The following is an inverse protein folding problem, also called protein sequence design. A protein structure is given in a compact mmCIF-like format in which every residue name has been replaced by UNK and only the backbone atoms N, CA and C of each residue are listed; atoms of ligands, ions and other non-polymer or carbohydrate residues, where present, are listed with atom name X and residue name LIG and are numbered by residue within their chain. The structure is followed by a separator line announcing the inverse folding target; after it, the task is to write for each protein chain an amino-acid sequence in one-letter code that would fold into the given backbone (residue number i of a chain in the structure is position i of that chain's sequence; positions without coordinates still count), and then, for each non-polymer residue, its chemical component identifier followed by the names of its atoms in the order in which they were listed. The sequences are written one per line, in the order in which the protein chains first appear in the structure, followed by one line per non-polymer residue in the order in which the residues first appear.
data_IF_136531397180
#
_entry.id   IF_136531397180
#
_cell.length_a   1.000
_cell.length_b   1.000
_cell.length_c   1.000
_cell.angle_alpha   90.00
_cell.angle_beta   90.00
_cell.angle_gamma   90.00
#
_symmetry.space_group_name_H-M   'P 1'
#
loop_
_entity.id
_entity.type
_entity.pdbx_description
1 polymer ?
#
# COMPACT_ATOMS: atom_id res chain seq x y z
N UNK A 1 2.62 9.05 -6.23
CA UNK A 1 2.12 7.79 -5.72
C UNK A 1 1.96 6.25 -6.04
N UNK A 2 1.39 6.47 -7.33
CA UNK A 2 1.57 5.10 -8.44
C UNK A 2 2.38 4.63 -8.41
N UNK A 3 3.67 5.79 -9.28
CA UNK A 3 4.81 4.83 -9.16
C UNK A 3 5.55 3.91 -7.88
N UNK A 4 4.84 4.17 -6.84
CA UNK A 4 5.40 3.41 -5.76
C UNK A 4 4.28 2.57 -5.56
N UNK A 5 3.43 2.37 -5.67
CA UNK A 5 2.05 1.25 -5.73
C UNK A 5 2.78 0.36 -6.62
N UNK A 6 3.08 0.78 -7.76
CA UNK A 6 2.92 -0.19 -9.22
C UNK A 6 4.47 -0.75 -9.41
N UNK A 7 5.41 -0.16 -8.83
CA UNK A 7 6.77 -0.25 -9.29
C UNK A 7 7.16 0.34 -10.57
N UNK A 8 6.63 1.05 -11.23
CA UNK A 8 6.68 1.43 -12.80
C UNK A 8 6.50 3.26 -12.51
N UNK A 9 7.21 3.64 -13.61
CA UNK A 9 7.77 5.10 -13.52
C UNK A 9 6.31 5.62 -14.45
N UNK A 10 6.24 7.00 -14.06
CA UNK A 10 5.06 7.97 -14.50
C UNK A 10 5.00 7.69 -16.06
N UNK A 11 5.62 7.79 -16.73
CA UNK A 11 6.08 7.67 -18.40
C UNK A 11 6.74 5.85 -18.50
N UNK A 12 5.55 5.69 -19.06
CA UNK A 12 6.02 3.90 -19.49
C UNK A 12 6.79 3.91 -20.74
N UNK A 13 7.99 3.69 -21.32
CA UNK A 13 8.48 3.88 -22.48
C UNK A 13 7.90 2.29 -23.33
N UNK A 14 7.24 2.51 -24.03
CA UNK A 14 7.35 1.76 -25.45
C UNK A 14 8.16 1.72 -26.42
N UNK A 15 7.91 0.34 -27.22
CA UNK A 15 8.70 0.44 -28.98
C UNK A 15 8.29 1.57 -29.78
N UNK A 16 6.95 1.49 -29.89
CA UNK A 16 5.93 2.45 -30.42
C UNK A 16 5.89 4.37 -30.12
N UNK A 17 5.31 4.43 -28.77
CA UNK A 17 4.90 5.21 -28.15
C UNK A 17 5.02 4.63 -27.12
N UNK A 18 5.54 6.48 -26.27
CA UNK A 18 5.66 6.38 -24.70
C UNK A 18 3.65 6.71 -24.03
N UNK A 19 3.56 5.63 -23.07
CA UNK A 19 2.08 5.52 -21.76
C UNK A 19 2.38 6.66 -21.11
N UNK A 20 1.68 6.89 -20.78
CA UNK A 20 1.11 7.70 -19.43
C UNK A 20 0.66 6.45 -18.31
N UNK A 21 1.09 6.88 -17.40
CA UNK A 21 0.89 5.42 -16.23
C UNK A 21 -0.29 5.41 -16.04
N UNK A 22 -1.61 6.39 -16.11
CA UNK A 22 -2.65 6.68 -15.75
C UNK A 22 -3.54 5.97 -16.94
N UNK A 23 -3.21 5.74 -17.97
CA UNK A 23 -3.75 5.39 -19.01
C UNK A 23 -3.31 3.62 -19.05
N UNK A 24 -1.99 2.97 -18.74
CA UNK A 24 -2.00 1.81 -18.11
C UNK A 24 -3.20 1.53 -17.41
N UNK A 25 -3.12 1.91 -16.18
CA UNK A 25 -3.36 1.84 -14.77
C UNK A 25 -4.94 1.51 -14.92
N UNK A 26 -5.75 2.68 -14.77
CA UNK A 26 -7.13 3.02 -14.91
C UNK A 26 -7.72 1.67 -15.56
N UNK A 27 -7.53 0.97 -16.97
CA UNK A 27 -8.12 0.03 -17.42
C UNK A 27 -7.66 -1.18 -16.39
N UNK A 28 -7.01 -1.56 -15.83
CA UNK A 28 -6.97 -2.33 -14.75
C UNK A 28 -7.42 -2.28 -13.46
N UNK A 29 -7.65 -1.30 -12.82
CA UNK A 29 -8.35 -0.62 -11.72
C UNK A 29 -9.77 -0.66 -11.63
N UNK A 30 -10.91 -0.29 -13.31
CA UNK A 30 -11.67 -0.42 -13.66
C UNK A 30 -12.09 -2.45 -13.94
N UNK A 31 -11.32 -3.02 -14.29
CA UNK A 31 -11.31 -4.41 -14.38
C UNK A 31 -11.38 -5.23 -12.78
N UNK A 32 -11.10 -4.25 -11.77
CA UNK A 32 -10.83 -5.12 -10.78
C UNK A 32 -9.93 -5.89 -10.15
N UNK A 33 -8.64 -5.25 -10.94
CA UNK A 33 -7.48 -6.38 -10.69
C UNK A 33 -6.31 -5.84 -10.16
N UNK A 34 -6.59 -5.40 -8.67
CA UNK A 34 -5.70 -5.22 -8.02
C UNK A 34 -4.50 -5.67 -8.11
N UNK A 35 -4.47 -7.11 -8.50
CA UNK A 35 -3.12 -8.00 -8.52
C UNK A 35 -2.04 -7.50 -9.45
N UNK A 36 -2.46 -7.06 -10.30
CA UNK A 36 -1.43 -6.37 -11.72
C UNK A 36 -1.37 -4.97 -11.61
N UNK A 37 -2.43 -4.33 -10.84
CA UNK A 37 -2.03 -3.01 -10.19
C UNK A 37 -0.68 -2.79 -9.37
N UNK A 38 -0.43 -3.64 -8.02
CA UNK A 38 0.39 -3.76 -7.21
C UNK A 38 2.16 -3.95 -7.46
N UNK A 39 2.95 -3.56 -7.43
CA UNK A 39 3.98 -4.21 -8.00
C UNK A 39 4.40 -5.88 -7.87
N UNK A 40 5.01 -6.35 -9.02
CA UNK A 40 4.97 -7.20 -8.51
C UNK A 40 6.19 -8.17 -7.94
N UNK A 41 6.99 -7.48 -7.38
CA UNK A 41 8.04 -7.91 -6.19
C UNK A 41 7.48 -7.81 -5.25
N UNK A 42 6.24 -7.49 -4.95
CA UNK A 42 5.63 -7.69 -3.55
C UNK A 42 4.79 -9.30 -3.48
N UNK A 43 4.91 -10.12 -5.25
CA UNK A 43 4.46 -11.26 -5.14
C UNK A 43 3.11 -11.56 -4.73
N UNK A 44 2.46 -10.76 -4.53
CA UNK A 44 0.64 -10.99 -3.80
C UNK A 44 0.77 -11.11 -2.67
N UNK A 45 2.42 -10.81 -1.68
CA UNK A 45 2.08 -10.61 -0.09
C UNK A 45 1.65 -9.06 0.06
N UNK A 46 0.40 -9.26 0.23
CA UNK A 46 -0.32 -7.61 0.65
C UNK A 46 -1.89 -7.97 1.12
N UNK A 47 -2.19 -7.27 1.83
CA UNK A 47 -4.01 -7.28 2.17
C UNK A 47 -4.68 -6.88 1.22
N UNK A 48 -5.67 -7.48 0.43
CA UNK A 48 -5.95 -6.39 -0.90
C UNK A 48 -7.06 -5.28 -0.40
N UNK A 49 -7.45 -5.58 0.36
CA UNK A 49 -8.19 -4.08 1.18
C UNK A 49 -7.45 -2.93 1.46
N UNK A 50 -5.96 -3.34 1.93
CA UNK A 50 -4.81 -1.88 1.93
C UNK A 50 -4.27 -1.63 0.76
N UNK A 51 -4.10 -2.78 -0.32
CA UNK A 51 -4.08 -1.89 -1.80
C UNK A 51 -5.40 -1.27 -2.53
N UNK A 52 -6.43 -1.17 -2.54
CA UNK A 52 -7.40 -0.55 -3.09
C UNK A 52 -7.65 0.93 -2.01
N UNK A 53 -7.55 0.72 -1.03
CA UNK A 53 -7.36 1.94 -0.10
C UNK A 53 -6.46 2.79 -0.48
N UNK A 54 -5.25 1.99 -0.40
CA UNK A 54 -4.10 3.35 -1.22
C UNK A 54 -4.41 3.50 -2.75
N UNK A 55 -4.99 2.64 -3.59
CA UNK A 55 -4.99 3.54 -4.88
C UNK A 55 -6.25 4.12 -4.93
N UNK A 56 -7.38 3.98 -3.88
CA UNK A 56 -8.13 5.32 -3.45
C UNK A 56 -7.61 6.35 -3.30
N UNK A 57 -6.94 6.01 -2.73
CA UNK A 57 -5.62 7.69 -2.16
C UNK A 57 -5.32 7.96 -3.36
N UNK A 58 -4.30 7.55 -4.07
CA UNK A 58 -3.57 7.82 -5.00
C UNK A 58 -4.59 8.38 -6.38
N UNK A 59 -5.68 7.89 -6.16
CA UNK A 59 -6.73 8.92 -7.93
C UNK A 59 -7.39 9.66 -6.85
N UNK A 60 -7.17 10.12 -5.71
CA UNK A 60 -8.03 11.16 -5.23
C UNK A 60 -6.76 12.28 -5.63
N UNK A 61 -5.81 12.19 -5.62
CA UNK A 61 -4.80 12.58 -5.85
C UNK A 61 -4.05 13.51 -7.17
N UNK A 62 -4.72 12.72 -8.08
CA UNK A 62 -5.16 13.19 -9.61
C UNK A 62 -5.55 14.62 -10.11
N UNK A 63 -6.82 14.83 -9.52
CA UNK A 63 -7.78 15.99 -10.07
C UNK A 63 -7.06 16.87 -10.52
N UNK A 64 -6.98 17.77 -11.90
CA UNK A 64 -6.14 18.68 -12.26
C UNK A 64 -6.12 19.76 -11.56
N UNK A 65 -7.48 20.24 -10.61
CA UNK A 65 -8.12 21.51 -10.12
C UNK A 65 -7.25 21.00 -8.44
N UNK A 66 -6.26 22.05 -8.00
CA UNK A 66 -6.05 21.64 -6.52
C UNK A 66 -7.17 21.77 -5.72
N UNK A 67 -7.81 22.58 -5.67
CA UNK A 67 -8.50 22.47 -4.71
C UNK A 67 -9.54 21.15 -4.64
N UNK A 68 -9.56 20.49 -5.08
CA UNK A 68 -9.95 19.09 -5.47
C UNK A 68 -9.75 17.73 -5.08
N UNK A 69 -8.00 17.86 -4.89
CA UNK A 69 -7.00 17.22 -3.97
C UNK A 69 -7.21 17.24 -2.78
N UNK A 70 -7.22 16.20 -1.88
CA UNK A 70 -6.85 16.09 -0.45
C UNK A 70 -5.88 16.90 -0.60
N UNK A 71 -5.34 17.43 1.35
CA UNK A 71 -4.50 18.23 1.59
C UNK A 71 -3.62 16.98 2.20
N UNK A 72 -1.68 17.10 2.56
CA UNK A 72 -1.34 15.94 2.86
C UNK A 72 -1.28 15.14 4.20
N UNK A 73 -2.28 16.39 4.77
CA UNK A 73 -2.61 15.91 6.59
C UNK A 73 -3.75 14.94 6.65
N UNK A 74 -4.46 15.09 5.29
CA UNK A 74 -5.58 13.92 5.18
C UNK A 74 -4.83 12.52 4.49
N UNK A 75 -3.94 13.18 2.99
CA UNK A 75 -3.58 11.55 2.60
C UNK A 75 -2.71 10.65 3.54
N UNK A 76 -2.23 11.69 4.76
CA UNK A 76 -0.99 10.81 5.74
C UNK A 76 -2.08 10.32 6.47
N UNK A 77 -3.14 10.78 7.19
CA UNK A 77 -3.99 10.21 8.04
C UNK A 77 -4.66 8.75 7.27
N UNK A 78 -5.07 8.89 5.90
CA UNK A 78 -5.34 7.84 5.09
C UNK A 78 -4.42 6.83 5.03
N UNK A 79 -3.26 7.05 4.80
CA UNK A 79 -1.96 6.37 4.52
C UNK A 79 -1.91 4.97 6.05
N UNK A 80 -2.08 6.05 7.05
CA UNK A 80 -1.83 5.60 8.24
C UNK A 80 -2.99 4.31 8.54
N UNK A 81 -4.36 4.47 7.85
CA UNK A 81 -5.54 3.69 8.30
C UNK A 81 -4.73 2.45 6.93
N UNK A 82 -4.18 3.03 6.12
CA UNK A 82 -3.76 1.31 5.16
C UNK A 82 -2.75 1.01 6.03
N UNK A 83 -1.91 1.39 6.33
CA UNK A 83 -0.81 0.57 7.34
C UNK A 83 -1.52 -0.28 8.24
N UNK A 84 -2.40 0.29 8.96
CA UNK A 84 -3.07 -0.49 10.15
C UNK A 84 -3.76 -1.89 9.91
N UNK A 85 -4.15 -1.26 8.28
CA UNK A 85 -4.83 -2.64 7.64
C UNK A 85 -4.00 -3.55 7.54
N UNK A 86 -3.08 -3.52 6.84
CA UNK A 86 -2.01 -4.21 6.71
C UNK A 86 -1.26 -4.74 8.02
N UNK A 87 -0.74 -4.08 8.92
CA UNK A 87 -0.28 -4.78 9.78
C UNK A 87 -1.33 -5.77 10.87
N UNK A 88 -2.64 -5.30 10.85
CA UNK A 88 -3.70 -6.38 11.53
C UNK A 88 -4.04 -7.80 10.49
N UNK A 89 -4.01 -7.67 9.15
CA UNK A 89 -3.71 -8.97 8.76
C UNK A 89 -2.82 -9.82 8.93
N UNK A 90 -1.26 -9.36 8.69
CA UNK A 90 0.01 -9.69 9.42
C UNK A 90 -0.21 -10.43 10.51
N UNK A 91 -0.76 -9.82 11.78
CA UNK A 91 -0.37 -10.52 13.14
C UNK A 91 -1.83 -11.24 12.63
N UNK A 92 -2.94 -11.56 12.01
CA UNK A 92 -4.00 -12.76 12.12
C UNK A 92 -3.25 -14.04 11.44
N UNK A 93 -2.36 -13.81 10.50
CA UNK A 93 -1.69 -14.92 9.32
C UNK A 93 -0.54 -15.58 11.05
N UNK A 94 0.45 -14.20 10.85
CA UNK A 94 1.00 -15.07 11.96
C UNK A 94 0.24 -16.17 13.24
N UNK A 95 -0.32 -15.57 13.81
CA UNK A 95 -1.11 -16.01 14.85
C UNK A 95 -1.57 -17.45 14.40
N UNK A 96 -2.26 -17.27 13.19
CA UNK A 96 -2.30 -18.82 12.90
C UNK A 96 -1.68 -19.96 12.63
N UNK A 97 -0.27 -19.50 12.56
CA UNK A 97 0.86 -20.03 11.99
C UNK A 97 1.81 -20.52 13.70
N UNK A 98 1.67 -19.35 14.44
CA UNK A 98 1.96 -20.11 16.24
C UNK A 98 1.07 -20.97 17.00
N UNK A 99 -0.40 -20.93 16.49
CA UNK A 99 -1.29 -22.16 16.97
C UNK A 99 -1.11 -23.12 16.58
N UNK A 100 -0.21 -23.43 15.58
CA UNK A 100 0.34 -24.89 15.35
C UNK A 100 1.27 -25.40 15.48
N UNK A 101 2.31 -24.68 16.19
CA UNK A 101 3.64 -24.62 16.94
C UNK A 101 3.62 -24.31 18.01
N UNK A 102 3.48 -24.58 18.87
CA UNK A 102 3.32 -25.38 20.42
C UNK A 102 4.20 -24.43 21.37
N UNK A 103 5.01 -23.56 21.07
CA UNK A 103 5.90 -23.07 21.80
C UNK A 103 6.18 -21.41 21.71
N UNK A 104 6.01 -20.72 22.73
CA UNK A 104 6.60 -19.42 23.06
C UNK A 104 7.00 -18.10 22.46
N UNK A 105 5.39 -17.49 21.75
CA UNK A 105 5.17 -16.75 20.84
C UNK A 105 5.89 -14.79 21.67
N UNK A 106 6.39 -15.26 23.42
CA UNK A 106 6.19 -14.10 23.72
C UNK A 106 7.27 -12.84 23.83
N UNK A 107 8.59 -13.38 22.97
CA UNK A 107 9.60 -12.32 22.52
C UNK A 107 9.28 -11.16 21.05
N UNK A 108 8.36 -11.94 20.48
CA UNK A 108 8.19 -11.12 19.58
C UNK A 108 6.75 -9.65 19.61
N UNK A 109 6.23 -9.68 20.92
CA UNK A 109 5.41 -8.67 21.39
C UNK A 109 6.00 -7.32 21.78
N UNK A 110 7.64 -7.30 22.05
CA UNK A 110 8.71 -6.37 22.16
C UNK A 110 9.30 -5.80 21.42
N UNK A 111 9.61 -6.67 20.32
CA UNK A 111 9.89 -5.78 19.06
C UNK A 111 9.29 -4.65 18.24
N UNK A 112 7.44 -5.36 18.50
CA UNK A 112 6.74 -4.21 17.96
C UNK A 112 6.24 -3.25 18.36
N UNK A 113 6.54 -2.89 19.43
CA UNK A 113 6.36 -1.67 20.12
C UNK A 113 7.74 -0.68 20.38
N UNK A 114 9.12 -1.12 19.64
CA UNK A 114 10.30 -0.51 19.49
C UNK A 114 10.35 -0.02 17.83
N UNK A 115 9.47 -0.62 16.85
CA UNK A 115 9.05 -0.73 15.76
C UNK A 115 8.13 0.68 15.63
N UNK A 116 7.03 0.42 16.55
CA UNK A 116 6.24 1.92 16.45
C UNK A 116 6.82 2.99 16.82
N UNK A 117 7.91 2.42 17.90
CA UNK A 117 8.41 4.10 18.78
C UNK A 117 9.34 4.75 17.69
N UNK A 118 9.92 4.10 16.62
CA UNK A 118 10.89 4.25 15.26
C UNK A 118 9.94 5.03 14.69
N UNK A 119 9.01 5.12 14.07
CA UNK A 119 8.23 5.19 13.14
C UNK A 119 7.58 6.90 13.88
N UNK A 120 7.24 6.49 14.78
CA UNK A 120 7.22 8.16 15.67
C UNK A 120 7.91 9.10 15.63
N UNK A 121 9.44 8.56 15.53
CA UNK A 121 10.44 9.60 15.84
C UNK A 121 10.86 9.76 14.65
N UNK A 122 10.32 8.95 13.09
CA UNK A 122 10.95 9.21 12.28
C UNK A 122 10.03 10.70 11.48
N UNK A 123 8.47 9.96 12.11
CA UNK A 123 7.15 11.39 11.43
C UNK A 123 7.67 12.57 12.07
N UNK A 124 8.35 12.71 12.99
CA UNK A 124 9.11 14.12 13.29
C UNK A 124 10.36 14.92 12.12
#
# INVERSE_FOLDING_TARGET
MFELITGRPAIIRGPEKNTHMLDWVYPIIESGDIQNVVDPRLQGEFHTNSAWKAVEIAMSCIPPIAIQRPDMSKVLTELKECLALEMAHGKSQRMEIECNETTSGIPLMTTYSEFDSDIAALAR
#
